data_IF_451071534651
#
_entry.id   IF_451071534651
#
_cell.length_a   1.000
_cell.length_b   1.000
_cell.length_c   1.000
_cell.angle_alpha   90.00
_cell.angle_beta   90.00
_cell.angle_gamma   90.00
#
_symmetry.space_group_name_H-M   'P 1'
#
loop_
_entity.id
_entity.type
_entity.pdbx_description
1 polymer ?
2 non-polymer ?
3 non-polymer ?
4 non-polymer ?
5 water ?
#
# COMPACT_ATOMS: atom_id res chain seq x y z
N UNK A 4 12.34 1.69 -15.83
CA UNK A 4 12.36 3.13 -16.21
C UNK A 4 12.18 4.15 -15.04
N UNK A 5 11.28 3.96 -14.09
CA UNK A 5 11.21 4.94 -12.98
C UNK A 5 11.16 4.23 -11.64
N UNK A 6 11.83 4.76 -10.61
CA UNK A 6 11.76 4.05 -9.33
C UNK A 6 10.47 4.40 -8.60
N UNK A 7 9.89 3.46 -7.85
CA UNK A 7 8.62 3.77 -7.15
C UNK A 7 8.65 3.37 -5.68
N UNK A 8 7.70 3.94 -4.91
CA UNK A 8 7.52 3.51 -3.56
C UNK A 8 6.11 2.90 -3.63
N UNK A 9 6.01 1.58 -3.39
CA UNK A 9 4.72 0.88 -3.31
C UNK A 9 4.31 1.03 -1.86
N UNK A 10 3.02 1.29 -1.67
CA UNK A 10 2.48 1.55 -0.36
C UNK A 10 1.24 0.74 -0.02
N UNK A 11 1.29 0.10 1.11
CA UNK A 11 0.13 -0.51 1.70
C UNK A 11 -0.75 0.68 2.11
N UNK A 12 -2.04 0.44 2.35
CA UNK A 12 -2.83 1.59 2.78
C UNK A 12 -3.15 1.53 4.26
N UNK A 13 -4.03 0.62 4.72
CA UNK A 13 -4.31 0.56 6.18
C UNK A 13 -3.06 0.16 6.94
N UNK A 14 -2.79 0.85 8.02
CA UNK A 14 -1.63 0.56 8.82
C UNK A 14 -0.40 1.30 8.31
N UNK A 15 -0.44 1.88 7.10
CA UNK A 15 0.72 2.60 6.53
C UNK A 15 0.42 4.08 6.17
N UNK A 16 -0.69 4.29 5.45
CA UNK A 16 -1.11 5.65 5.11
C UNK A 16 -2.15 6.08 6.16
N UNK A 17 -3.12 5.22 6.44
CA UNK A 17 -4.20 5.53 7.43
C UNK A 17 -4.21 4.57 8.60
N UNK A 18 -4.70 5.07 9.75
CA UNK A 18 -4.76 4.25 10.95
C UNK A 18 -5.72 3.12 10.65
N UNK A 19 -5.33 1.88 10.99
CA UNK A 19 -6.21 0.78 10.69
C UNK A 19 -7.25 0.52 11.75
N UNK A 20 -8.38 1.22 11.63
CA UNK A 20 -9.47 1.11 12.60
C UNK A 20 -10.37 -0.10 12.46
N UNK A 21 -10.31 -0.77 11.32
CA UNK A 21 -11.12 -1.95 11.11
C UNK A 21 -11.98 -1.78 9.89
N UNK A 22 -11.60 -2.42 8.77
CA UNK A 22 -12.38 -2.38 7.55
C UNK A 22 -12.78 -0.92 7.25
N UNK A 23 -11.82 0.00 7.24
CA UNK A 23 -12.08 1.43 6.99
C UNK A 23 -12.67 1.61 5.64
N UNK A 24 -13.85 2.26 5.61
CA UNK A 24 -14.48 2.46 4.34
C UNK A 24 -15.27 3.77 4.23
N UNK A 25 -15.21 4.56 5.29
CA UNK A 25 -15.88 5.87 5.39
C UNK A 25 -14.87 7.02 5.65
N UNK A 26 -15.06 8.15 4.97
CA UNK A 26 -14.21 9.31 5.11
C UNK A 26 -14.07 9.64 6.54
N UNK A 27 -15.18 9.68 7.29
CA UNK A 27 -14.98 10.09 8.67
C UNK A 27 -14.22 9.14 9.59
N UNK A 28 -13.86 7.94 9.10
CA UNK A 28 -13.04 6.99 9.88
C UNK A 28 -11.67 6.79 9.24
N UNK A 29 -11.33 7.65 8.30
CA UNK A 29 -10.05 7.55 7.59
C UNK A 29 -9.19 8.61 8.17
N UNK A 30 -8.19 8.19 8.92
CA UNK A 30 -7.30 9.12 9.58
C UNK A 30 -5.85 9.00 9.01
N UNK A 31 -5.30 10.04 8.43
CA UNK A 31 -3.93 9.89 7.88
C UNK A 31 -2.98 9.83 9.04
N UNK A 32 -2.04 8.90 8.98
CA UNK A 32 -1.07 8.74 10.06
C UNK A 32 -0.12 9.97 10.08
N UNK A 33 0.28 10.38 11.29
CA UNK A 33 1.13 11.55 11.42
C UNK A 33 2.30 11.60 10.46
N UNK A 34 2.46 12.72 9.78
CA UNK A 34 3.60 12.88 8.92
C UNK A 34 3.63 12.14 7.60
N UNK A 35 2.63 11.31 7.25
CA UNK A 35 2.78 10.63 6.00
C UNK A 35 2.51 11.44 4.77
N UNK A 36 1.60 12.42 4.84
CA UNK A 36 1.39 13.21 3.63
C UNK A 36 2.68 13.99 3.32
N UNK A 37 3.32 14.57 4.32
CA UNK A 37 4.57 15.33 4.10
C UNK A 37 5.65 14.41 3.54
N UNK A 38 5.76 13.22 4.12
CA UNK A 38 6.74 12.24 3.61
C UNK A 38 6.43 11.84 2.16
N UNK A 39 5.15 11.63 1.82
CA UNK A 39 4.84 11.31 0.46
C UNK A 39 5.16 12.46 -0.49
N UNK A 40 4.89 13.69 -0.07
CA UNK A 40 5.20 14.79 -1.00
C UNK A 40 6.72 14.80 -1.24
N UNK A 41 7.49 14.57 -0.19
CA UNK A 41 8.95 14.59 -0.35
C UNK A 41 9.42 13.44 -1.23
N UNK A 42 8.81 12.25 -1.08
CA UNK A 42 9.18 11.14 -1.93
C UNK A 42 8.88 11.49 -3.39
N UNK A 43 7.76 12.19 -3.68
CA UNK A 43 7.49 12.58 -5.06
C UNK A 43 8.54 13.61 -5.49
N UNK A 44 8.85 14.52 -4.58
CA UNK A 44 9.86 15.51 -4.93
C UNK A 44 11.20 14.82 -5.25
N UNK A 45 11.58 13.76 -4.51
CA UNK A 45 12.84 13.08 -4.82
C UNK A 45 12.82 12.42 -6.19
N UNK A 46 11.63 12.21 -6.71
CA UNK A 46 11.56 11.63 -8.03
C UNK A 46 10.90 10.28 -8.09
N UNK A 47 10.39 9.79 -6.96
CA UNK A 47 9.74 8.46 -6.95
C UNK A 47 8.31 8.48 -7.43
N UNK A 48 7.88 7.42 -8.11
CA UNK A 48 6.46 7.29 -8.49
C UNK A 48 5.80 6.79 -7.18
N UNK A 49 4.52 7.09 -6.94
CA UNK A 49 3.93 6.53 -5.70
C UNK A 49 2.75 5.69 -6.11
N UNK A 50 2.72 4.46 -5.61
CA UNK A 50 1.68 3.52 -6.00
C UNK A 50 1.05 2.81 -4.81
N UNK A 51 -0.26 2.98 -4.61
CA UNK A 51 -0.92 2.29 -3.52
C UNK A 51 -1.31 0.86 -3.98
N UNK A 52 -1.06 -0.16 -3.15
CA UNK A 52 -1.41 -1.53 -3.50
C UNK A 52 -2.04 -2.08 -2.24
N UNK A 53 -3.38 -2.17 -2.21
CA UNK A 53 -4.03 -2.52 -0.95
C UNK A 53 -5.00 -3.71 -1.04
N UNK A 54 -4.87 -4.65 -0.10
CA UNK A 54 -5.84 -5.75 -0.05
C UNK A 54 -7.09 -5.18 0.65
N UNK A 55 -8.27 -5.41 0.10
CA UNK A 55 -9.50 -4.86 0.70
C UNK A 55 -10.50 -5.99 0.70
N UNK A 56 -10.23 -7.04 1.48
CA UNK A 56 -11.10 -8.22 1.43
C UNK A 56 -12.36 -7.91 2.11
N UNK A 57 -12.42 -6.72 2.70
CA UNK A 57 -13.68 -6.29 3.31
C UNK A 57 -14.78 -6.27 2.24
N UNK A 58 -14.40 -6.05 0.98
CA UNK A 58 -15.40 -6.02 -0.09
C UNK A 58 -15.97 -7.45 -0.26
N UNK A 59 -15.10 -8.43 -0.43
CA UNK A 59 -15.54 -9.81 -0.55
C UNK A 59 -16.34 -10.26 0.70
N UNK A 60 -16.00 -9.70 1.86
CA UNK A 60 -16.68 -10.08 3.10
C UNK A 60 -18.07 -9.49 3.21
N UNK A 61 -18.36 -8.48 2.36
CA UNK A 61 -19.65 -7.84 2.43
C UNK A 61 -19.69 -6.75 3.52
N UNK A 62 -18.52 -6.39 4.08
CA UNK A 62 -18.44 -5.33 5.11
C UNK A 62 -18.71 -3.95 4.44
N UNK A 63 -18.39 -3.84 3.15
CA UNK A 63 -18.70 -2.62 2.43
C UNK A 63 -18.63 -2.93 0.95
N UNK A 64 -19.14 -2.03 0.10
CA UNK A 64 -19.18 -2.29 -1.35
C UNK A 64 -18.02 -1.73 -2.10
N UNK A 65 -17.82 -2.21 -3.31
CA UNK A 65 -16.76 -1.69 -4.11
C UNK A 65 -17.09 -0.22 -4.35
N UNK A 66 -18.37 0.15 -4.36
CA UNK A 66 -18.74 1.55 -4.61
C UNK A 66 -18.25 2.40 -3.44
N UNK A 67 -18.48 1.95 -2.21
CA UNK A 67 -18.00 2.71 -1.05
C UNK A 67 -16.47 2.81 -1.02
N UNK A 68 -15.80 1.77 -1.48
CA UNK A 68 -14.35 1.85 -1.51
C UNK A 68 -13.98 2.91 -2.52
N UNK A 69 -14.67 2.88 -3.65
CA UNK A 69 -14.38 3.82 -4.71
C UNK A 69 -14.56 5.24 -4.26
N UNK A 70 -15.62 5.46 -3.47
CA UNK A 70 -15.90 6.79 -2.96
C UNK A 70 -14.81 7.21 -2.02
N UNK A 71 -14.38 6.30 -1.13
CA UNK A 71 -13.37 6.69 -0.16
C UNK A 71 -12.03 6.89 -0.87
N UNK A 72 -11.80 6.09 -1.89
CA UNK A 72 -10.54 6.16 -2.61
C UNK A 72 -10.46 7.44 -3.42
N UNK A 73 -11.60 7.87 -3.99
CA UNK A 73 -11.64 9.14 -4.72
C UNK A 73 -11.35 10.27 -3.75
N UNK A 74 -11.98 10.24 -2.56
CA UNK A 74 -11.74 11.23 -1.56
C UNK A 74 -10.27 11.28 -1.17
N UNK A 75 -9.68 10.10 -1.00
CA UNK A 75 -8.27 10.07 -0.61
C UNK A 75 -7.37 10.62 -1.72
N UNK A 76 -7.62 10.21 -2.94
CA UNK A 76 -6.84 10.65 -4.10
C UNK A 76 -6.89 12.17 -4.20
N UNK A 77 -8.09 12.74 -4.07
CA UNK A 77 -8.26 14.23 -4.12
C UNK A 77 -7.57 14.94 -2.99
N UNK A 78 -7.75 14.40 -1.78
CA UNK A 78 -7.14 14.99 -0.60
C UNK A 78 -5.64 15.02 -0.74
N UNK A 79 -5.04 13.96 -1.34
CA UNK A 79 -3.60 13.97 -1.51
C UNK A 79 -3.21 14.92 -2.65
N UNK A 80 -3.86 14.81 -3.80
CA UNK A 80 -3.55 15.69 -4.94
C UNK A 80 -3.61 17.18 -4.48
N UNK A 81 -4.63 17.48 -3.69
CA UNK A 81 -4.84 18.85 -3.19
C UNK A 81 -3.72 19.33 -2.24
N UNK A 82 -2.95 18.40 -1.68
CA UNK A 82 -1.84 18.74 -0.83
C UNK A 82 -0.56 18.45 -1.56
N UNK A 83 -0.65 18.44 -2.89
CA UNK A 83 0.52 18.19 -3.73
C UNK A 83 1.16 16.83 -3.71
N UNK A 84 0.34 15.81 -3.55
CA UNK A 84 0.81 14.43 -3.64
C UNK A 84 -0.07 13.83 -4.72
N UNK A 85 0.48 13.65 -5.92
CA UNK A 85 -0.30 13.11 -7.01
C UNK A 85 0.09 11.60 -7.11
N UNK A 86 -0.81 10.72 -6.69
CA UNK A 86 -0.49 9.29 -6.73
C UNK A 86 -0.40 8.77 -8.16
N UNK A 87 0.65 8.02 -8.49
CA UNK A 87 0.78 7.49 -9.85
C UNK A 87 -0.15 6.36 -10.17
N UNK A 88 -0.59 5.66 -9.12
CA UNK A 88 -1.49 4.56 -9.37
C UNK A 88 -2.06 4.09 -8.03
N UNK A 89 -3.24 3.48 -8.08
CA UNK A 89 -3.85 2.99 -6.89
C UNK A 89 -4.45 1.68 -7.36
N UNK A 90 -3.99 0.59 -6.74
CA UNK A 90 -4.44 -0.75 -7.08
C UNK A 90 -5.05 -1.38 -5.88
N UNK A 91 -6.11 -2.18 -6.05
CA UNK A 91 -6.70 -2.78 -4.84
C UNK A 91 -7.24 -4.16 -5.22
N UNK A 92 -7.40 -5.03 -4.24
CA UNK A 92 -7.83 -6.43 -4.45
C UNK A 92 -9.02 -6.61 -3.52
N UNK A 93 -10.20 -6.81 -4.10
CA UNK A 93 -11.44 -6.96 -3.35
C UNK A 93 -11.77 -8.40 -3.08
N UNK A 94 -10.93 -9.29 -3.57
CA UNK A 94 -11.29 -10.68 -3.44
C UNK A 94 -10.89 -11.38 -2.17
N UNK A 95 -11.56 -12.52 -1.94
CA UNK A 95 -11.16 -13.44 -0.85
C UNK A 95 -11.76 -14.80 -1.23
N UNK A 96 -10.98 -15.86 -1.11
CA UNK A 96 -11.53 -17.17 -1.48
C UNK A 96 -12.80 -17.58 -0.76
N UNK A 97 -13.00 -17.09 0.48
CA UNK A 97 -14.21 -17.41 1.22
C UNK A 97 -15.22 -16.27 1.20
N UNK A 98 -15.09 -15.38 0.21
CA UNK A 98 -15.97 -14.24 0.14
C UNK A 98 -17.46 -14.59 0.26
N UNK A 99 -18.20 -13.75 0.96
CA UNK A 99 -19.64 -13.96 1.06
C UNK A 99 -20.25 -13.26 -0.14
N UNK A 100 -19.47 -12.43 -0.80
CA UNK A 100 -20.07 -11.74 -1.93
C UNK A 100 -19.58 -12.47 -3.15
N UNK A 101 -20.52 -13.15 -3.79
CA UNK A 101 -20.16 -14.04 -4.85
C UNK A 101 -19.24 -13.48 -5.93
N UNK A 102 -19.54 -12.28 -6.36
CA UNK A 102 -18.77 -11.61 -7.39
C UNK A 102 -17.25 -11.57 -7.06
N UNK A 103 -16.97 -11.50 -5.78
CA UNK A 103 -15.60 -11.36 -5.29
C UNK A 103 -14.98 -12.56 -4.64
N UNK A 104 -15.68 -13.67 -4.76
CA UNK A 104 -15.23 -14.89 -4.15
C UNK A 104 -14.34 -15.69 -5.08
N UNK A 105 -13.05 -15.64 -4.86
CA UNK A 105 -12.18 -16.41 -5.73
C UNK A 105 -10.80 -16.23 -5.23
N UNK A 106 -9.92 -17.13 -5.66
CA UNK A 106 -8.52 -16.89 -5.38
C UNK A 106 -8.25 -15.95 -6.55
N UNK A 107 -7.23 -15.12 -6.44
CA UNK A 107 -6.93 -14.21 -7.54
C UNK A 107 -5.42 -14.05 -7.58
N UNK A 108 -4.95 -13.28 -8.53
CA UNK A 108 -3.53 -13.06 -8.64
C UNK A 108 -3.18 -11.76 -7.96
N UNK A 109 -4.19 -11.01 -7.53
CA UNK A 109 -3.91 -9.70 -6.94
C UNK A 109 -3.88 -9.62 -5.41
N UNK A 110 -4.27 -10.70 -4.72
CA UNK A 110 -4.29 -10.65 -3.25
C UNK A 110 -2.91 -10.88 -2.68
N UNK A 111 -2.31 -9.87 -2.08
CA UNK A 111 -0.99 -10.09 -1.52
C UNK A 111 -1.20 -11.25 -0.55
N UNK A 112 -0.21 -12.14 -0.42
CA UNK A 112 1.14 -12.22 -0.99
C UNK A 112 1.40 -12.41 -2.48
N UNK A 113 0.35 -12.66 -3.26
CA UNK A 113 0.53 -12.79 -4.70
C UNK A 113 0.99 -11.37 -5.13
N UNK A 114 1.93 -11.28 -6.08
CA UNK A 114 2.46 -9.97 -6.56
C UNK A 114 1.69 -9.28 -7.69
N UNK A 115 0.53 -9.83 -8.08
CA UNK A 115 -0.22 -9.26 -9.20
C UNK A 115 -0.33 -7.75 -9.37
N UNK A 116 -0.74 -7.09 -8.29
CA UNK A 116 -0.89 -5.63 -8.30
C UNK A 116 0.43 -4.92 -8.57
N UNK A 117 1.51 -5.44 -8.00
CA UNK A 117 2.78 -4.80 -8.20
C UNK A 117 3.24 -5.00 -9.65
N UNK A 118 2.98 -6.18 -10.21
CA UNK A 118 3.36 -6.48 -11.60
C UNK A 118 2.55 -5.59 -12.54
N UNK A 119 1.25 -5.46 -12.32
CA UNK A 119 0.43 -4.60 -13.19
C UNK A 119 0.95 -3.19 -13.15
N UNK A 120 1.20 -2.69 -11.95
CA UNK A 120 1.72 -1.34 -11.80
C UNK A 120 3.05 -1.26 -12.54
N UNK A 121 3.88 -2.26 -12.39
CA UNK A 121 5.17 -2.26 -13.05
C UNK A 121 5.02 -2.07 -14.57
N UNK A 122 4.15 -2.87 -15.19
CA UNK A 122 3.93 -2.86 -16.65
C UNK A 122 3.29 -1.53 -17.09
N UNK A 123 2.28 -1.08 -16.36
CA UNK A 123 1.58 0.17 -16.64
C UNK A 123 2.41 1.47 -16.48
N UNK A 124 3.23 1.55 -15.44
CA UNK A 124 3.96 2.79 -15.15
C UNK A 124 5.43 2.67 -15.46
N UNK A 125 5.86 1.56 -16.03
CA UNK A 125 7.29 1.37 -16.34
C UNK A 125 8.11 1.58 -15.11
N UNK A 126 7.95 0.70 -14.13
CA UNK A 126 8.71 0.87 -12.89
C UNK A 126 9.97 0.05 -12.79
N UNK A 127 11.04 0.65 -12.29
CA UNK A 127 12.33 -0.03 -12.15
C UNK A 127 12.18 -0.77 -10.81
N UNK A 128 11.76 -2.03 -10.82
CA UNK A 128 11.54 -2.71 -9.55
C UNK A 128 12.73 -2.77 -8.61
N UNK A 129 13.94 -2.98 -9.14
CA UNK A 129 15.11 -3.09 -8.29
C UNK A 129 15.46 -1.79 -7.57
N UNK A 130 15.05 -0.67 -8.15
CA UNK A 130 15.30 0.61 -7.52
C UNK A 130 14.07 1.03 -6.66
N UNK A 131 13.11 0.13 -6.47
CA UNK A 131 11.89 0.54 -5.77
C UNK A 131 11.79 0.05 -4.34
N UNK A 132 10.76 0.49 -3.60
CA UNK A 132 10.58 0.09 -2.19
C UNK A 132 9.15 -0.36 -2.01
N UNK A 133 8.90 -1.22 -1.04
CA UNK A 133 7.52 -1.63 -0.71
C UNK A 133 7.43 -1.24 0.78
N UNK A 134 6.35 -0.56 1.19
CA UNK A 134 6.21 -0.18 2.58
C UNK A 134 4.88 -0.76 3.10
N UNK A 135 4.92 -1.52 4.17
CA UNK A 135 3.66 -2.08 4.69
C UNK A 135 3.83 -2.59 6.11
N UNK A 136 2.80 -3.12 6.74
CA UNK A 136 2.93 -3.58 8.14
C UNK A 136 2.77 -5.09 8.30
N UNK A 137 2.56 -5.83 7.21
CA UNK A 137 2.34 -7.25 7.30
C UNK A 137 3.25 -8.18 6.51
N UNK A 138 3.33 -9.44 6.92
CA UNK A 138 4.21 -10.38 6.21
C UNK A 138 3.84 -10.44 4.71
N UNK A 139 2.55 -10.54 4.47
CA UNK A 139 2.03 -10.62 3.09
C UNK A 139 2.57 -9.49 2.20
N UNK A 140 2.76 -8.27 2.74
CA UNK A 140 3.29 -7.16 1.94
C UNK A 140 4.75 -7.44 1.53
N UNK A 141 5.49 -8.00 2.45
CA UNK A 141 6.95 -8.23 2.19
C UNK A 141 7.08 -9.44 1.21
N UNK A 142 6.16 -10.41 1.34
CA UNK A 142 6.21 -11.61 0.46
C UNK A 142 5.83 -11.20 -0.99
N UNK A 143 4.83 -10.34 -1.15
CA UNK A 143 4.47 -9.86 -2.51
C UNK A 143 5.65 -9.06 -3.12
N UNK A 144 6.32 -8.27 -2.30
CA UNK A 144 7.42 -7.50 -2.78
C UNK A 144 8.57 -8.42 -3.24
N UNK A 145 8.88 -9.47 -2.48
CA UNK A 145 9.99 -10.33 -2.89
C UNK A 145 9.60 -11.04 -4.18
N UNK A 146 8.35 -11.40 -4.33
CA UNK A 146 7.95 -12.04 -5.58
C UNK A 146 8.01 -11.10 -6.75
N UNK A 147 7.88 -9.80 -6.47
CA UNK A 147 7.88 -8.82 -7.57
C UNK A 147 9.22 -8.15 -7.79
N UNK A 148 10.23 -8.65 -7.11
CA UNK A 148 11.61 -8.14 -7.28
C UNK A 148 11.81 -6.69 -6.80
N UNK A 149 11.04 -6.27 -5.81
CA UNK A 149 11.18 -4.92 -5.27
C UNK A 149 12.46 -4.90 -4.50
N UNK A 150 13.30 -3.89 -4.75
CA UNK A 150 14.62 -3.81 -4.17
C UNK A 150 14.76 -3.70 -2.69
N UNK A 151 13.86 -2.95 -2.02
CA UNK A 151 13.97 -2.77 -0.58
C UNK A 151 12.61 -2.95 0.04
N UNK A 152 12.51 -3.88 0.99
CA UNK A 152 11.25 -4.23 1.69
C UNK A 152 11.27 -3.56 3.07
N UNK A 153 10.36 -2.61 3.25
CA UNK A 153 10.27 -1.81 4.47
C UNK A 153 9.00 -2.07 5.26
N UNK A 154 9.17 -2.47 6.50
CA UNK A 154 8.07 -2.74 7.38
C UNK A 154 7.90 -1.51 8.27
N UNK A 155 6.66 -1.16 8.61
CA UNK A 155 6.43 -0.03 9.54
C UNK A 155 5.68 -0.51 10.77
N UNK A 156 5.78 0.27 11.85
CA UNK A 156 5.17 -0.13 13.10
C UNK A 156 3.89 0.63 13.36
N UNK A 157 3.34 1.28 12.34
CA UNK A 157 2.12 2.06 12.53
C UNK A 157 0.82 1.25 12.44
N UNK A 158 0.89 -0.05 12.21
CA UNK A 158 -0.37 -0.77 12.22
C UNK A 158 -0.11 -1.78 13.27
N UNK A 159 -0.45 -2.99 12.87
CA UNK A 159 -0.30 -4.27 13.56
C UNK A 159 1.14 -4.38 14.23
N UNK A 160 1.25 -4.88 15.50
CA UNK A 160 2.63 -5.00 16.04
C UNK A 160 3.10 -6.08 15.08
N UNK A 161 4.25 -5.87 14.52
CA UNK A 161 4.70 -6.79 13.58
C UNK A 161 4.99 -8.15 14.17
N UNK A 162 5.03 -9.17 13.30
CA UNK A 162 5.30 -10.56 13.74
C UNK A 162 6.73 -10.82 13.39
N UNK A 163 7.34 -11.87 13.98
CA UNK A 163 8.74 -12.11 13.65
C UNK A 163 8.88 -12.54 12.18
N UNK A 164 7.84 -13.15 11.65
CA UNK A 164 7.88 -13.60 10.26
C UNK A 164 7.92 -12.36 9.33
N UNK A 165 7.11 -11.35 9.63
CA UNK A 165 7.12 -10.12 8.77
C UNK A 165 8.53 -9.53 8.89
N UNK A 166 9.09 -9.47 10.10
CA UNK A 166 10.46 -8.94 10.23
C UNK A 166 11.47 -9.70 9.42
N UNK A 167 11.37 -11.03 9.47
CA UNK A 167 12.30 -11.84 8.71
C UNK A 167 12.28 -11.60 7.21
N UNK A 168 11.11 -11.29 6.68
CA UNK A 168 11.01 -11.08 5.22
C UNK A 168 11.33 -9.65 4.82
N UNK A 169 11.48 -8.76 5.79
CA UNK A 169 11.78 -7.37 5.46
C UNK A 169 13.25 -7.05 5.48
N UNK A 170 13.67 -6.00 4.76
CA UNK A 170 15.03 -5.48 4.75
C UNK A 170 15.20 -4.45 5.87
N UNK A 171 14.23 -3.54 6.03
CA UNK A 171 14.27 -2.48 7.06
C UNK A 171 12.97 -2.46 7.87
N UNK A 172 13.06 -2.01 9.12
CA UNK A 172 11.85 -1.84 9.92
C UNK A 172 11.87 -0.36 10.34
N UNK A 173 10.85 0.42 9.97
CA UNK A 173 10.82 1.83 10.38
C UNK A 173 9.61 2.09 11.26
N UNK A 174 9.67 3.20 12.01
CA UNK A 174 8.54 3.45 12.88
C UNK A 174 7.38 3.78 12.04
N UNK A 175 7.67 4.49 10.96
CA UNK A 175 6.57 4.97 10.13
C UNK A 175 7.02 5.38 8.75
N UNK A 176 6.06 5.41 7.83
CA UNK A 176 6.32 5.81 6.45
C UNK A 176 6.89 7.26 6.54
N UNK A 177 6.51 7.96 7.63
CA UNK A 177 6.96 9.32 7.89
C UNK A 177 8.49 9.35 7.91
N UNK A 178 9.11 8.26 8.33
CA UNK A 178 10.59 8.23 8.36
C UNK A 178 11.31 7.76 7.10
N UNK A 179 10.57 7.27 6.12
CA UNK A 179 11.23 6.82 4.89
C UNK A 179 12.11 7.76 4.09
N UNK A 180 11.71 9.06 3.94
CA UNK A 180 12.58 9.94 3.14
C UNK A 180 13.96 10.07 3.75
N UNK A 181 14.01 10.29 5.04
CA UNK A 181 15.32 10.41 5.66
C UNK A 181 16.10 9.12 5.55
N UNK A 182 15.42 7.99 5.74
CA UNK A 182 16.08 6.70 5.66
C UNK A 182 16.63 6.50 4.23
N UNK A 183 15.91 6.92 3.21
CA UNK A 183 16.43 6.74 1.88
C UNK A 183 17.62 7.62 1.59
N UNK A 184 17.56 8.86 2.09
CA UNK A 184 18.61 9.86 1.88
C UNK A 184 19.95 9.41 2.48
N UNK A 185 19.90 8.73 3.61
CA UNK A 185 21.11 8.26 4.25
C UNK A 185 21.71 7.12 3.47
N UNK A 186 21.18 6.87 2.29
CA UNK A 186 21.77 5.80 1.54
C UNK A 186 22.87 6.21 0.63
X LIG B 1 -1.71 -2.99 6.17
X LIG C 1 -7.57 -10.04 -6.04
X LIG D 1 -3.85 -3.20 3.38
X LIG D 1 -3.24 -4.22 2.40
X LIG D 1 -3.08 -3.24 4.64
X LIG D 1 -3.83 -1.86 2.80
X LIG D 1 -5.31 -3.53 3.73
#
# INVERSE_FOLDING_TARGET
XAKSVPAIFLDRDGTINVDHGYVHEIDNFEFIDGVIDAMRELKKMGFALVVVTNQSGIARGKFTEAQFETLTEWMDWSLADRDVDLDGIYYCPHHPQGSVEEFRQVCDCRKPHPGMLLSARDYLHIDMAASYMVGDKLEDMQAAVAANVGTKVLVRTGKPITPEAENAADWVLNSLADLPQAIKKQQ
MG MG
ZN ZN
PO4 P O1 O2 O3 O4
#
